data_IF_912562674584
#
_entry.id   IF_912562674584
#
_cell.length_a   1.000
_cell.length_b   1.000
_cell.length_c   1.000
_cell.angle_alpha   90.00
_cell.angle_beta   90.00
_cell.angle_gamma   90.00
#
_symmetry.space_group_name_H-M   'P 1'
#
loop_
_entity.id
_entity.type
_entity.pdbx_description
1 polymer ?
#
# COMPACT_ATOMS: atom_id res chain seq x y z
N UNK A 1 17.15 39.88 3.42
CA UNK A 1 15.54 39.34 4.59
C UNK A 1 15.48 38.33 3.30
N UNK A 2 15.12 36.97 3.87
CA UNK A 2 15.35 36.17 3.47
C UNK A 2 14.21 35.03 3.62
N UNK A 3 13.31 35.38 3.50
CA UNK A 3 11.74 34.80 4.02
C UNK A 3 11.94 33.07 3.86
N UNK A 4 12.46 32.15 4.59
CA UNK A 4 11.96 30.92 3.94
C UNK A 4 10.89 30.76 4.54
N UNK A 5 10.20 30.10 2.96
CA UNK A 5 8.89 29.43 3.54
C UNK A 5 8.79 27.96 3.76
N UNK A 6 7.91 28.28 5.20
CA UNK A 6 8.28 26.89 6.19
C UNK A 6 6.50 26.04 4.88
N UNK A 7 7.45 25.08 4.20
CA UNK A 7 6.39 23.77 3.46
C UNK A 7 6.24 23.32 4.29
N UNK A 8 4.81 23.15 5.26
CA UNK A 8 4.39 22.35 6.24
C UNK A 8 4.49 20.61 5.76
N UNK A 9 5.71 20.20 6.10
CA UNK A 9 6.12 18.78 6.19
C UNK A 9 5.08 17.89 7.01
N UNK A 10 4.23 17.90 5.91
CA UNK A 10 2.86 16.27 5.83
C UNK A 10 4.06 15.37 6.60
N UNK A 11 3.61 15.15 7.74
CA UNK A 11 4.28 14.24 8.50
C UNK A 11 4.08 12.55 7.84
N UNK A 12 5.39 12.29 7.66
CA UNK A 12 5.58 11.25 6.10
C UNK A 12 4.32 10.24 7.22
N UNK A 13 3.37 10.35 6.72
CA UNK A 13 2.55 8.86 7.10
C UNK A 13 3.08 7.64 6.40
N UNK A 14 3.73 6.87 7.43
CA UNK A 14 4.47 5.97 7.00
C UNK A 14 3.88 4.54 6.25
N UNK A 15 4.02 5.00 4.74
CA UNK A 15 3.36 4.00 3.95
C UNK A 15 4.18 3.16 3.80
N UNK A 16 4.04 1.69 4.37
CA UNK A 16 4.51 0.48 3.97
C UNK A 16 4.04 -0.23 2.63
N UNK A 17 5.12 -0.81 2.09
CA UNK A 17 4.79 -1.45 1.03
C UNK A 17 5.71 -3.03 0.65
N UNK A 18 4.93 -4.13 0.52
CA UNK A 18 5.36 -5.42 0.07
C UNK A 18 4.85 -5.69 -1.11
N UNK A 19 6.03 -6.40 -1.82
CA UNK A 19 5.88 -6.72 -3.52
C UNK A 19 5.86 -8.29 -3.15
N UNK A 20 5.16 -8.85 -3.75
CA UNK A 20 4.97 -10.39 -3.82
C UNK A 20 4.98 -10.50 -5.29
N UNK A 21 6.38 -11.31 -5.67
CA UNK A 21 5.95 -12.16 -7.13
C UNK A 21 5.82 -13.65 -7.32
N UNK A 22 5.16 -13.65 -8.98
CA UNK A 22 4.69 -15.58 -8.78
C UNK A 22 3.36 -15.75 -8.26
N UNK A 23 2.19 -14.63 -7.91
CA UNK A 23 1.51 -14.59 -7.49
C UNK A 23 0.30 -15.01 -8.37
N UNK A 24 -0.37 -16.23 -8.27
CA UNK A 24 -1.53 -16.72 -9.28
C UNK A 24 -3.14 -16.31 -8.79
N UNK A 25 -3.61 -15.58 -9.98
CA UNK A 25 -5.07 -14.82 -10.53
C UNK A 25 -5.50 -15.66 -8.81
N UNK A 26 -5.98 -16.81 -8.60
CA UNK A 26 -6.76 -17.57 -7.55
C UNK A 26 -6.04 -17.14 -5.78
N UNK A 27 -5.07 -17.07 -5.91
CA UNK A 27 -3.91 -16.64 -4.84
C UNK A 27 -4.28 -15.35 -4.49
N UNK A 28 -4.55 -14.83 -5.38
CA UNK A 28 -4.86 -12.86 -5.33
C UNK A 28 -6.28 -12.81 -4.68
N UNK A 29 -6.92 -13.84 -5.63
CA UNK A 29 -8.36 -13.63 -4.82
C UNK A 29 -8.50 -14.30 -3.31
N UNK A 30 -8.11 -15.12 -3.10
CA UNK A 30 -8.26 -15.93 -1.81
C UNK A 30 -7.40 -14.83 -0.66
N UNK A 31 -6.61 -14.14 -0.86
CA UNK A 31 -5.87 -13.25 0.00
C UNK A 31 -6.80 -12.09 -0.13
N UNK A 32 -7.79 -11.73 -1.00
CA UNK A 32 -8.57 -10.34 -1.33
C UNK A 32 -9.66 -10.70 -0.04
N UNK A 33 -10.47 -11.57 -0.70
CA UNK A 33 -11.02 -12.48 0.41
C UNK A 33 -10.46 -12.44 2.38
N UNK A 34 -9.92 -12.88 2.62
CA UNK A 34 -8.62 -12.66 3.62
C UNK A 34 -8.91 -11.22 4.42
N UNK A 35 -8.52 -10.24 3.42
CA UNK A 35 -7.33 -9.25 4.26
C UNK A 35 -8.28 -7.66 3.20
N UNK A 36 -9.44 -8.21 2.51
CA UNK A 36 -9.61 -6.88 1.44
C UNK A 36 -10.72 -6.36 1.77
N UNK A 37 -11.78 -7.24 3.39
CA UNK A 37 -12.36 -6.26 4.15
C UNK A 37 -11.60 -5.96 5.36
N UNK A 38 -12.14 -5.27 6.73
CA UNK A 38 -12.22 -5.38 7.66
C UNK A 38 -10.81 -4.30 7.95
N UNK A 39 -10.01 -4.23 6.94
CA UNK A 39 -8.62 -3.11 6.89
C UNK A 39 -8.41 -1.89 6.17
N UNK A 40 -9.11 -0.73 6.59
CA UNK A 40 -9.82 0.44 5.56
C UNK A 40 -7.92 1.09 5.28
N UNK A 41 -7.01 0.48 5.95
CA UNK A 41 -5.77 1.15 5.66
C UNK A 41 -4.52 0.44 4.44
N UNK A 42 -5.22 -1.10 4.10
CA UNK A 42 -4.86 -1.95 3.51
C UNK A 42 -5.14 -1.74 2.49
N UNK A 43 -3.96 -2.32 1.39
CA UNK A 43 -3.89 -1.79 -0.03
C UNK A 43 -4.14 -3.05 -0.96
N UNK A 44 -4.57 -3.81 -1.98
CA UNK A 44 -3.96 -4.88 -2.34
C UNK A 44 -4.06 -4.48 -3.73
N UNK A 45 -2.79 -3.91 -4.49
CA UNK A 45 -3.06 -4.07 -6.19
C UNK A 45 -2.48 -5.46 -6.90
N UNK A 46 -3.20 -6.02 -7.62
CA UNK A 46 -2.57 -7.19 -8.42
C UNK A 46 -2.21 -6.87 -9.86
N UNK A 47 -1.16 -7.01 -10.39
CA UNK A 47 -0.68 -7.19 -11.87
C UNK A 47 0.06 -7.87 -12.74
N UNK A 48 -0.26 -9.04 -13.03
CA UNK A 48 0.18 -9.97 -14.50
C UNK A 48 1.34 -11.11 -13.28
N UNK A 49 0.73 -11.39 -12.29
CA UNK A 49 1.64 -12.15 -11.39
C UNK A 49 2.45 -11.29 -10.16
N UNK A 50 2.76 -9.88 -10.08
CA UNK A 50 2.63 -9.00 -9.02
C UNK A 50 1.76 -8.59 -8.22
N UNK A 51 1.57 -8.90 -6.62
CA UNK A 51 0.78 -8.61 -5.75
C UNK A 51 1.80 -7.52 -4.65
N UNK A 52 0.95 -6.06 -5.11
CA UNK A 52 1.62 -5.12 -4.02
C UNK A 52 0.22 -5.00 -2.82
N UNK A 53 1.11 -4.87 -1.64
CA UNK A 53 0.16 -4.94 -0.30
C UNK A 53 1.18 -3.87 0.10
N UNK A 54 0.35 -2.33 0.72
CA UNK A 54 0.37 -1.00 0.54
C UNK A 54 -0.38 -0.88 2.13
N UNK A 55 0.50 -0.49 3.11
CA UNK A 55 -0.22 -0.19 4.61
C UNK A 55 0.02 1.53 4.80
N UNK A 56 -1.02 1.96 5.34
CA UNK A 56 -0.57 3.54 5.69
C UNK A 56 -1.07 3.05 7.34
N UNK A 57 -0.10 4.33 8.00
CA UNK A 57 -0.23 4.05 9.11
C UNK A 57 -1.09 5.31 9.83
#
# INVERSE_FOLDING_TARGET
MNTQVLIPSAMPSTEQRLVLEGISWQQYETLLATLGDGFPNLRLNYLEGTLEIITTT
#
